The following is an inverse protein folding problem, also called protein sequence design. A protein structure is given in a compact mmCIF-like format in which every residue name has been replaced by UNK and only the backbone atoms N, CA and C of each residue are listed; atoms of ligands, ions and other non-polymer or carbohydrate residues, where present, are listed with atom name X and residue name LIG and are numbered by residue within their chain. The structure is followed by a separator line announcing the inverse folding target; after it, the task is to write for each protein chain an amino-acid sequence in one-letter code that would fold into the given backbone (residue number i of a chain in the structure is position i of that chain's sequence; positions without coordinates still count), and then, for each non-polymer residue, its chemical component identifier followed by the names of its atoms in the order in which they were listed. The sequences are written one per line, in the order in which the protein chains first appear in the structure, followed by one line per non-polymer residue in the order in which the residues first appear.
data_IF_588538714390
#
_entry.id   IF_588538714390
#
_cell.length_a   1.000
_cell.length_b   1.000
_cell.length_c   1.000
_cell.angle_alpha   90.00
_cell.angle_beta   90.00
_cell.angle_gamma   90.00
#
_symmetry.space_group_name_H-M   'P 1'
#
loop_
_entity.id
_entity.type
_entity.pdbx_description
1 polymer ?
#
# COMPACT_ATOMS: atom_id res chain seq x y z
N UNK A 1 10.48 3.01 2.75
CA UNK A 1 9.25 3.55 2.45
C UNK A 1 7.90 2.85 1.82
N UNK A 2 8.00 3.59 0.64
CA UNK A 2 7.23 3.07 -0.95
C UNK A 2 6.47 1.68 -0.23
N UNK A 3 7.69 0.61 -0.01
CA UNK A 3 6.78 -0.70 0.01
C UNK A 3 6.23 -0.90 0.65
N UNK A 4 5.86 -0.19 1.84
CA UNK A 4 5.01 -0.19 3.14
C UNK A 4 3.88 0.27 2.70
N UNK A 5 4.21 1.56 2.26
CA UNK A 5 2.71 1.88 2.26
C UNK A 5 1.88 1.51 0.80
N UNK A 6 2.54 1.10 0.02
CA UNK A 6 1.66 0.09 -0.79
C UNK A 6 0.97 -0.88 -0.29
N UNK A 7 1.81 -2.02 0.38
CA UNK A 7 1.26 -2.99 1.27
C UNK A 7 0.05 -2.42 2.48
N UNK A 8 0.13 -1.44 3.01
CA UNK A 8 -1.23 -0.78 3.57
C UNK A 8 -1.92 -0.15 2.90
N UNK A 9 -1.81 0.58 1.89
CA UNK A 9 -2.89 0.57 0.69
C UNK A 9 -3.46 -0.46 0.22
N UNK A 10 -2.82 -1.75 -0.69
CA UNK A 10 -3.78 -2.63 -0.73
C UNK A 10 -4.17 -3.37 0.16
N UNK A 11 -3.69 -3.52 1.56
CA UNK A 11 -4.96 -4.13 2.64
C UNK A 11 -6.19 -3.12 2.64
N UNK A 12 -5.75 -1.81 2.91
CA UNK A 12 -7.35 -0.98 2.96
C UNK A 12 -8.12 -1.25 2.20
N UNK A 13 -7.90 -0.95 0.54
CA UNK A 13 -8.69 -1.39 -0.26
C UNK A 13 -9.57 -2.78 -0.08
N UNK A 14 -8.61 -3.77 0.36
CA UNK A 14 -9.22 -5.16 0.34
C UNK A 14 -10.34 -5.13 1.37
N UNK A 15 -9.98 -4.28 2.81
CA UNK A 15 -10.94 -4.55 3.39
C UNK A 15 -11.81 -3.51 3.89
N UNK A 16 -11.55 -2.73 2.43
CA UNK A 16 -13.10 -1.58 2.92
C UNK A 16 -14.16 -2.32 3.12
N UNK A 17 -15.10 -1.68 3.58
CA UNK A 17 -16.96 -2.15 4.16
C UNK A 17 -17.41 -1.49 3.13
N UNK A 18 -17.91 -1.65 1.81
CA UNK A 18 -18.93 -1.18 1.21
C UNK A 18 -19.94 -1.69 0.53
N UNK A 19 -19.86 -3.06 1.23
CA UNK A 19 -21.12 -4.14 0.69
C UNK A 19 -21.81 -4.48 1.92
N UNK A 20 -23.70 -5.19 1.53
CA UNK A 20 -24.40 -5.00 2.72
C UNK A 20 -24.22 -6.39 3.00
N UNK A 21 -24.27 -6.62 4.27
CA UNK A 21 -24.07 -8.10 4.79
C UNK A 21 -25.85 -9.19 4.11
N UNK A 22 -25.39 -9.80 3.65
CA UNK A 22 -26.84 -10.72 2.74
C UNK A 22 -27.21 -10.90 4.13
N UNK A 23 -27.09 -11.25 5.14
CA UNK A 23 -27.46 -12.29 5.99
C UNK A 23 -29.15 -11.32 7.00
N UNK A 24 -28.02 -9.98 6.80
CA UNK A 24 -28.78 -9.27 7.83
C UNK A 24 -29.38 -7.78 7.22
N UNK A 25 -28.77 -7.56 5.77
CA UNK A 25 -29.36 -6.73 5.24
C UNK A 25 -28.50 -5.15 5.51
N UNK A 26 -27.48 -5.31 6.78
CA UNK A 26 -27.14 -4.37 7.26
C UNK A 26 -25.51 -3.73 6.02
N UNK A 27 -25.76 -2.44 5.69
CA UNK A 27 -25.09 -1.73 5.20
C UNK A 27 -23.85 -1.60 5.70
N UNK A 28 -22.65 -1.38 4.67
CA UNK A 28 -21.56 -1.07 5.38
C UNK A 28 -20.67 -2.43 6.55
N UNK A 29 -20.79 -3.54 6.22
CA UNK A 29 -20.70 -4.64 6.57
C UNK A 29 -19.94 -5.06 6.34
N UNK A 30 -19.46 -5.35 4.86
CA UNK A 30 -19.11 -6.45 3.77
C UNK A 30 -17.86 -5.41 3.11
N UNK A 31 -16.60 -6.80 2.90
CA UNK A 31 -15.64 -6.25 1.61
C UNK A 31 -15.76 -6.63 0.95
N UNK A 32 -14.56 -6.61 -0.54
CA UNK A 32 -15.01 -7.04 -1.08
C UNK A 32 -14.07 -8.31 -1.21
N UNK A 33 -13.62 -8.93 -0.09
CA UNK A 33 -12.87 -10.00 0.12
C UNK A 33 -14.32 -11.10 0.49
N UNK A 34 -15.08 -10.50 1.60
CA UNK A 34 -15.86 -11.24 2.52
C UNK A 34 -17.14 -11.67 1.64
N UNK A 35 -17.35 -10.54 -0.17
CA UNK A 35 -18.63 -10.95 -0.60
C UNK A 35 -17.72 -11.95 -1.80
N UNK A 36 -16.05 -12.03 -2.08
CA UNK A 36 -15.54 -13.01 -2.96
C UNK A 36 -15.75 -11.73 -4.46
N UNK A 37 -16.09 -10.63 -4.37
CA UNK A 37 -15.61 -9.68 -5.55
C UNK A 37 -14.60 -9.90 -6.30
N UNK A 38 -14.68 -8.72 -7.59
CA UNK A 38 -13.37 -8.56 -8.64
C UNK A 38 -13.21 -7.04 -8.33
N UNK A 39 -11.64 -6.48 -8.24
CA UNK A 39 -11.28 -5.44 -8.40
C UNK A 39 -11.03 -4.93 -9.77
N UNK A 40 -11.26 -3.89 -10.34
CA UNK A 40 -10.80 -3.53 -11.47
C UNK A 40 -9.98 -2.70 -11.21
N UNK A 41 -8.83 -2.17 -11.57
CA UNK A 41 -7.42 -1.56 -11.45
C UNK A 41 -7.51 -0.63 -12.69
N UNK A 42 -7.72 0.62 -13.00
CA UNK A 42 -7.52 1.65 -14.07
C UNK A 42 -6.04 2.43 -13.27
N UNK A 43 -4.90 3.10 -13.84
CA UNK A 43 -3.56 4.03 -13.53
C UNK A 43 -4.90 5.43 -14.09
N UNK A 44 -4.77 6.02 -12.95
CA UNK A 44 -5.06 7.35 -13.84
C UNK A 44 -4.21 8.58 -13.45
N UNK A 45 -3.58 9.00 -13.66
CA UNK A 45 -2.80 10.53 -13.04
C UNK A 45 -3.11 11.48 -12.94
N UNK A 46 -4.81 11.95 -13.51
CA UNK A 46 -5.33 13.40 -13.50
C UNK A 46 -5.78 13.39 -12.23
N UNK A 47 -6.32 12.18 -11.62
CA UNK A 47 -6.75 12.71 -10.24
C UNK A 47 -5.44 13.54 -9.30
N UNK A 48 -3.92 13.79 -9.77
CA UNK A 48 -3.37 14.41 -8.75
C UNK A 48 -3.12 15.72 -9.56
N UNK A 49 -4.10 16.58 -10.63
CA UNK A 49 -4.26 17.90 -11.02
C UNK A 49 -4.59 18.78 -10.10
N UNK A 50 -4.29 19.95 -10.82
CA UNK A 50 -4.33 21.44 -10.02
C UNK A 50 -4.82 22.24 -10.86
N UNK A 51 -5.53 23.05 -10.93
CA UNK A 51 -6.13 23.98 -11.82
C UNK A 51 -5.57 25.48 -11.77
N UNK A 52 -4.54 25.96 -12.97
CA UNK A 52 -4.39 26.97 -13.35
C UNK A 52 -5.73 27.76 -14.13
N UNK A 53 -6.79 28.44 -13.45
CA UNK A 53 -8.17 28.96 -14.27
C UNK A 53 -8.48 27.29 -14.29
N UNK A 54 -8.97 27.42 -16.47
CA UNK A 54 -9.97 26.52 -16.34
C UNK A 54 -9.12 25.29 -16.80
N UNK A 55 -7.41 25.87 -16.60
CA UNK A 55 -6.71 24.26 -17.62
C UNK A 55 -5.85 23.47 -16.45
N UNK A 56 -6.00 22.28 -16.48
CA UNK A 56 -5.29 21.70 -15.36
C UNK A 56 -4.02 21.19 -16.10
N UNK A 57 -3.36 21.15 -14.96
CA UNK A 57 -2.18 20.95 -14.11
C UNK A 57 -1.74 20.00 -13.88
N UNK A 58 -0.94 19.02 -14.32
CA UNK A 58 -1.04 17.76 -13.54
C UNK A 58 1.16 17.35 -13.59
N UNK A 59 2.10 18.71 -12.91
CA UNK A 59 2.95 18.47 -12.65
C UNK A 59 3.17 17.61 -11.07
N UNK A 60 2.57 17.72 -10.17
CA UNK A 60 2.74 16.68 -8.90
C UNK A 60 2.15 14.90 -9.52
N UNK A 61 2.10 14.88 -10.88
CA UNK A 61 1.93 13.13 -10.80
C UNK A 61 3.80 12.50 -11.49
N UNK A 62 3.17 11.61 -10.43
CA UNK A 62 4.73 10.53 -11.11
C UNK A 62 4.82 10.82 -12.53
N UNK A 63 6.18 10.70 -12.77
CA UNK A 63 6.68 10.41 -14.12
C UNK A 63 6.08 8.96 -14.64
N UNK A 64 6.42 8.65 -16.05
CA UNK A 64 5.80 7.29 -16.63
C UNK A 64 6.50 6.48 -16.14
N UNK A 65 8.05 6.39 -15.92
CA UNK A 65 8.46 5.34 -15.70
C UNK A 65 8.25 4.77 -14.56
N UNK A 66 8.61 5.68 -13.82
CA UNK A 66 8.26 5.28 -12.03
C UNK A 66 6.88 4.89 -11.45
N UNK A 67 6.20 5.52 -12.54
CA UNK A 67 4.78 5.42 -12.20
C UNK A 67 4.15 4.17 -12.34
N UNK A 68 4.44 3.52 -14.01
CA UNK A 68 4.46 2.02 -14.01
C UNK A 68 4.98 0.88 -13.51
N UNK A 69 6.38 1.36 -12.53
CA UNK A 69 7.06 0.60 -11.62
C UNK A 69 5.61 0.06 -10.44
N UNK A 70 5.47 2.00 -10.11
CA UNK A 70 4.83 2.23 -8.33
C UNK A 70 3.56 1.15 -8.84
N UNK A 71 2.87 1.32 -9.71
CA UNK A 71 1.61 0.54 -10.15
C UNK A 71 1.66 -0.64 -10.30
N UNK A 72 2.34 -1.29 -11.02
CA UNK A 72 2.49 -2.50 -11.01
C UNK A 72 3.10 -3.28 -9.59
N UNK A 73 3.58 -2.95 -8.79
CA UNK A 73 3.84 -3.11 -7.62
C UNK A 73 2.13 -2.97 -6.79
N UNK A 74 1.58 -2.29 -6.97
CA UNK A 74 0.42 -2.40 -6.05
C UNK A 74 -0.48 -2.80 -6.42
N UNK A 75 -0.69 -3.80 -7.93
CA UNK A 75 -1.43 -5.18 -8.25
C UNK A 75 -0.98 -6.24 -7.86
N UNK A 76 0.40 -6.58 -7.56
CA UNK A 76 1.34 -7.21 -7.25
C UNK A 76 0.87 -7.74 -5.82
N UNK A 77 0.84 -6.37 -5.15
CA UNK A 77 0.39 -6.55 -3.29
C UNK A 77 -1.16 -6.61 -3.55
N UNK A 78 -1.73 -6.59 -4.35
CA UNK A 78 -3.43 -7.03 -4.41
C UNK A 78 -3.35 -8.42 -4.52
N UNK A 79 -2.66 -8.77 -5.77
CA UNK A 79 -2.74 -10.20 -5.93
C UNK A 79 -2.11 -11.08 -5.53
N UNK A 80 -1.17 -11.05 -4.59
CA UNK A 80 -0.46 -11.56 -3.88
C UNK A 80 -1.46 -11.34 -2.41
N UNK A 81 -2.11 -10.48 -1.76
CA UNK A 81 -3.04 -10.45 -0.45
C UNK A 81 -4.35 -10.92 -0.68
N UNK A 82 -4.55 -11.11 -1.88
CA UNK A 82 -6.58 -11.74 -2.44
C UNK A 82 -6.47 -13.05 -3.39
N UNK A 83 -7.27 -13.27 -4.63
CA UNK A 83 -6.97 -14.35 -4.96
C UNK A 83 -6.84 -13.25 -6.58
N UNK A 84 -5.44 -14.05 -6.74
CA UNK A 84 -4.93 -13.50 -8.48
C UNK A 84 -5.99 -13.18 -9.39
N UNK A 85 -6.84 -13.78 -9.91
CA UNK A 85 -7.73 -13.68 -11.00
C UNK A 85 -8.78 -12.84 -10.58
N UNK A 86 -8.87 -13.18 -9.73
CA UNK A 86 -10.10 -11.64 -8.97
C UNK A 86 -9.67 -10.38 -9.15
N UNK A 87 -8.35 -10.04 -9.13
CA UNK A 87 -7.30 -8.39 -9.41
C UNK A 87 -7.48 -8.34 -11.21
N UNK A 88 -8.12 -7.02 -11.78
CA UNK A 88 -8.20 -6.89 -13.45
C UNK A 88 -7.37 -5.86 -13.30
N UNK A 89 -6.86 -5.60 -13.98
CA UNK A 89 -5.61 -4.03 -15.04
C UNK A 89 -6.44 -3.46 -16.38
N UNK A 90 -6.51 -2.59 -16.26
CA UNK A 90 -6.87 -2.32 -17.66
C UNK A 90 -5.02 -2.41 -18.40
N UNK A 91 -4.72 -1.12 -19.30
CA UNK A 91 -3.51 -1.21 -19.43
C UNK A 91 -2.58 0.51 -19.17
N UNK A 92 -1.69 0.26 -18.87
CA UNK A 92 -0.89 1.64 -18.10
C UNK A 92 -0.52 2.06 -19.15
N UNK A 93 -0.85 3.70 -19.34
CA UNK A 93 -0.71 4.47 -20.19
C UNK A 93 -1.27 4.65 -21.96
N UNK A 94 -2.61 3.55 -21.92
CA UNK A 94 -2.58 3.48 -22.92
C UNK A 94 -4.27 4.11 -23.06
N UNK A 95 -4.82 4.70 -24.40
CA UNK A 95 -5.90 5.31 -24.41
C UNK A 95 -7.14 4.18 -24.30
N UNK A 96 -8.20 4.62 -23.06
CA UNK A 96 -9.15 3.27 -22.81
C UNK A 96 -10.99 4.37 -22.76
N UNK A 97 -11.07 3.14 -23.04
CA UNK A 97 -12.75 3.47 -22.78
C UNK A 97 -12.93 2.31 -21.73
N UNK A 98 -13.57 3.01 -19.92
CA UNK A 98 -13.66 2.21 -18.92
C UNK A 98 -15.20 2.52 -18.69
N UNK A 99 -16.03 1.53 -18.98
CA UNK A 99 -17.67 1.76 -18.51
C UNK A 99 -17.55 0.88 -17.16
N UNK A 100 -18.51 2.22 -16.35
CA UNK A 100 -18.33 1.79 -15.29
C UNK A 100 -20.07 1.45 -14.82
N UNK A 101 -20.66 0.57 -14.40
CA UNK A 101 -22.16 0.55 -13.98
C UNK A 101 -22.11 0.51 -11.99
N UNK A 102 -22.40 2.08 -11.58
CA UNK A 102 -22.13 2.02 -10.54
C UNK A 102 -23.26 1.37 -9.77
N UNK A 103 -23.37 0.84 -8.60
CA UNK A 103 -24.17 0.15 -8.10
C UNK A 103 -24.49 0.88 -6.55
N UNK A 104 -25.48 1.26 -6.36
CA UNK A 104 -25.44 2.46 -5.44
C UNK A 104 -26.36 3.70 -5.55
N UNK A 105 -25.77 4.61 -6.26
CA UNK A 105 -24.35 4.89 -6.49
C UNK A 105 -23.24 5.23 -5.18
N UNK A 106 -22.35 3.91 -4.92
CA UNK A 106 -21.19 4.18 -3.93
C UNK A 106 -19.54 4.98 -4.42
N UNK A 107 -19.27 6.08 -3.98
CA UNK A 107 -18.13 6.52 -4.29
C UNK A 107 -17.00 7.29 -3.16
N UNK A 108 -15.81 6.47 -3.05
CA UNK A 108 -14.77 6.96 -2.01
C UNK A 108 -13.77 7.54 -2.82
N UNK A 109 -13.11 8.62 -2.13
CA UNK A 109 -11.93 9.23 -2.33
C UNK A 109 -10.67 8.63 -0.99
N UNK A 110 -9.68 8.33 -1.56
CA UNK A 110 -8.62 7.40 -0.58
C UNK A 110 -7.27 7.87 -0.79
N UNK A 111 -6.56 8.58 -0.20
CA UNK A 111 -5.23 8.81 -0.48
C UNK A 111 -4.46 8.41 0.48
N UNK A 112 -3.02 8.14 -0.05
CA UNK A 112 -2.11 7.13 1.18
C UNK A 112 -0.72 7.94 0.91
N UNK A 113 0.40 8.76 1.65
CA UNK A 113 -0.23 8.65 3.35
C UNK A 113 -1.34 9.30 3.47
N UNK A 114 -2.51 8.91 4.35
CA UNK A 114 -3.21 10.05 4.95
C UNK A 114 -2.22 9.36 6.33
N UNK A 115 -1.12 10.19 6.70
CA UNK A 115 -0.85 10.21 8.18
C UNK A 115 -1.13 11.39 8.40
N UNK A 116 -1.85 11.58 9.57
CA UNK A 116 -1.84 12.53 10.56
C UNK A 116 -0.64 12.00 11.09
N UNK A 117 -0.12 13.22 11.34
CA UNK A 117 1.15 13.59 12.05
C UNK A 117 1.27 12.46 13.41
N UNK A 118 0.58 11.89 13.87
CA UNK A 118 0.20 10.88 15.09
C UNK A 118 0.71 9.85 14.60
N UNK A 119 0.17 9.33 13.20
CA UNK A 119 0.45 8.09 12.71
C UNK A 119 1.37 7.92 12.61
N UNK A 120 2.60 8.64 11.88
CA UNK A 120 3.81 8.85 11.73
C UNK A 120 4.48 8.93 12.43
N UNK A 121 3.92 9.27 13.63
CA UNK A 121 5.14 9.53 15.08
C UNK A 121 4.52 7.70 15.38
N UNK A 122 3.67 7.07 15.72
CA UNK A 122 2.89 6.08 16.29
C UNK A 122 3.90 4.96 15.06
N UNK A 123 3.93 4.73 13.59
CA UNK A 123 4.82 4.14 12.99
C UNK A 123 6.73 4.09 13.56
N UNK A 124 7.21 5.30 13.53
CA UNK A 124 8.22 5.52 13.56
C UNK A 124 8.72 4.73 15.14
N UNK A 125 8.03 4.62 16.43
CA UNK A 125 7.55 4.51 17.77
C UNK A 125 8.11 2.87 17.73
N UNK A 126 7.41 2.47 16.52
CA UNK A 126 6.83 1.20 16.57
C UNK A 126 8.05 0.37 15.30
N UNK A 127 8.96 1.00 15.10
CA UNK A 127 9.91 0.39 15.04
C UNK A 127 11.54 0.64 15.30
N UNK A 128 11.43 1.47 16.69
CA UNK A 128 12.68 1.69 17.50
C UNK A 128 12.73 0.69 18.57
N UNK A 129 11.61 -0.11 18.22
CA UNK A 129 11.17 -1.30 19.87
C UNK A 129 11.65 -2.66 18.89
N UNK A 130 11.45 -2.71 17.52
CA UNK A 130 12.22 -4.10 16.43
C UNK A 130 13.68 -3.78 16.56
N UNK A 131 14.29 -2.98 16.72
CA UNK A 131 15.63 -2.57 17.04
C UNK A 131 16.64 -2.95 18.60
N UNK A 132 15.47 -2.57 18.95
CA UNK A 132 16.11 -3.36 20.27
C UNK A 132 15.72 -4.72 20.74
N UNK A 133 14.69 -5.34 20.13
CA UNK A 133 14.73 -6.56 20.34
C UNK A 133 15.21 -7.77 19.16
N UNK A 134 15.89 -7.33 18.39
CA UNK A 134 17.02 -8.12 17.74
C UNK A 134 18.24 -7.73 18.27
N UNK A 135 18.49 -8.31 19.55
CA UNK A 135 20.21 -8.43 20.51
C UNK A 135 21.16 -8.54 19.20
N UNK A 136 22.57 -7.79 19.25
CA UNK A 136 23.60 -7.66 18.07
C UNK A 136 24.39 -8.49 18.50
N UNK A 137 24.60 -9.22 17.98
CA UNK A 137 25.74 -10.79 18.36
C UNK A 137 26.86 -9.74 18.07
N UNK A 138 27.54 -8.86 17.69
CA UNK A 138 28.44 -8.30 17.28
C UNK A 138 29.49 -7.33 18.51
N UNK A 139 29.05 -7.50 20.15
CA UNK A 139 30.06 -7.08 20.65
C UNK A 139 30.38 -8.06 21.56
N UNK A 140 30.32 -9.28 20.90
CA UNK A 140 30.84 -10.48 22.57
C UNK A 140 32.24 -11.30 21.95
N UNK A 141 32.93 -10.85 20.78
CA UNK A 141 33.99 -11.52 20.43
C UNK A 141 35.28 -11.16 20.25
N UNK A 142 35.09 -9.65 20.77
CA UNK A 142 36.58 -9.00 20.68
C UNK A 142 37.23 -9.23 22.18
N UNK A 143 36.53 -10.08 23.32
CA UNK A 143 37.12 -10.09 24.07
C UNK A 143 37.77 -11.11 25.12
N UNK A 144 37.68 -11.83 23.70
CA UNK A 144 37.84 -13.13 24.25
C UNK A 144 39.46 -13.83 23.48
N UNK A 145 39.63 -12.79 22.73
CA UNK A 145 41.32 -13.69 22.02
C UNK A 145 42.38 -12.81 22.66
N UNK A 146 42.38 -11.74 23.06
CA UNK A 146 43.09 -10.69 24.11
C UNK A 146 44.31 -11.62 25.12
N UNK A 147 43.20 -12.81 26.12
CA UNK A 147 44.05 -13.52 26.72
C UNK A 147 44.71 -14.95 26.72
N UNK A 148 44.96 -15.58 25.93
CA UNK A 148 45.87 -16.51 25.45
C UNK A 148 47.26 -16.32 24.56
N UNK A 149 47.36 -15.82 24.92
CA UNK A 149 48.65 -15.41 24.10
C UNK A 149 50.08 -14.99 25.36
N UNK A 150 49.49 -14.85 26.52
CA UNK A 150 50.78 -14.30 27.54
C UNK A 150 50.75 -15.56 28.63
N UNK A 151 50.77 -16.61 28.32
CA UNK A 151 51.74 -17.80 28.98
C UNK A 151 51.53 -19.16 28.62
N UNK A 152 52.74 -18.77 27.43
CA UNK A 152 54.37 -19.26 26.95
C UNK A 152 55.19 -19.18 26.40
N UNK A 153 56.22 -19.28 26.64
CA UNK A 153 57.68 -19.18 26.54
C UNK A 153 57.73 -17.28 26.90
#
# INVERSE_FOLDING_TARGET
MKAIVQRVTARKLLNLRLFEEASTGKRWMQSVMDQQLEIMCVSQFTLYHRLKGNRPDFSRAMQGPEAQQLYGTLLEKLRTLYVPDRIRDGRFGAMMQVHIQNDGPVTLEIESPVQSEQERQKLLRSQGHKAKAVGNPAEGVVEAMEKTNMEEK
#
